data_IF_868135192276
#
_entry.id   IF_868135192276
#
_cell.length_a   1.000
_cell.length_b   1.000
_cell.length_c   1.000
_cell.angle_alpha   90.00
_cell.angle_beta   90.00
_cell.angle_gamma   90.00
#
_symmetry.space_group_name_H-M   'P 1'
#
loop_
_entity.id
_entity.type
_entity.pdbx_description
1 polymer ?
#
# COMPACT_ATOMS: atom_id res chain seq x y z
N UNK A 1 -31.27 -66.96 -68.37
CA UNK A 1 -31.47 -69.14 -68.76
C UNK A 1 -32.41 -69.26 -69.16
N UNK A 2 -33.05 -69.49 -70.39
CA UNK A 2 -32.97 -70.84 -70.38
C UNK A 2 -34.28 -71.88 -70.57
N UNK A 3 -35.02 -71.99 -71.36
CA UNK A 3 -36.14 -72.92 -71.99
C UNK A 3 -36.54 -73.55 -71.02
N UNK A 4 -38.03 -73.35 -70.30
CA UNK A 4 -38.72 -74.89 -70.15
C UNK A 4 -40.38 -74.18 -70.69
N UNK A 5 -40.93 -74.81 -71.14
CA UNK A 5 -42.05 -75.04 -71.33
C UNK A 5 -42.74 -75.48 -72.93
N UNK A 6 -42.19 -76.67 -73.52
CA UNK A 6 -42.25 -77.71 -73.95
C UNK A 6 -42.96 -78.90 -73.54
N UNK A 7 -43.96 -79.92 -73.70
CA UNK A 7 -44.38 -80.92 -73.56
C UNK A 7 -45.73 -80.87 -72.70
N UNK A 8 -46.95 -80.92 -73.46
CA UNK A 8 -48.41 -81.95 -72.65
C UNK A 8 -48.89 -81.90 -74.09
N UNK A 9 -49.03 -82.47 -74.98
CA UNK A 9 -49.88 -83.39 -75.87
C UNK A 9 -49.28 -83.89 -77.07
N UNK A 10 -49.40 -85.73 -76.99
CA UNK A 10 -49.30 -86.45 -77.58
C UNK A 10 -49.37 -88.06 -77.16
N UNK A 11 -50.96 -88.42 -77.48
CA UNK A 11 -51.06 -89.83 -77.57
C UNK A 11 -52.16 -90.15 -77.66
N UNK A 12 -52.45 -89.80 -79.46
CA UNK A 12 -53.87 -91.12 -79.71
C UNK A 12 -53.71 -91.38 -81.44
N UNK A 13 -53.15 -92.93 -81.63
CA UNK A 13 -53.35 -92.70 -83.25
C UNK A 13 -53.67 -94.40 -83.68
N UNK A 14 -54.50 -94.42 -83.97
CA UNK A 14 -55.12 -95.64 -85.38
C UNK A 14 -55.25 -96.84 -84.77
N UNK A 15 -55.95 -97.60 -85.11
CA UNK A 15 -56.35 -99.07 -86.30
C UNK A 15 -58.10 -99.45 -86.26
N UNK A 16 -58.82 -98.83 -87.25
CA UNK A 16 -59.20 -99.65 -88.14
C UNK A 16 -60.00 -101.09 -88.63
N UNK A 17 -61.36 -101.18 -89.13
CA UNK A 17 -62.20 -102.07 -89.30
C UNK A 17 -63.32 -102.43 -88.68
N UNK A 18 -64.31 -102.52 -89.17
CA UNK A 18 -65.27 -103.08 -89.66
C UNK A 18 -65.69 -104.77 -88.66
N UNK A 19 -67.09 -105.03 -88.32
CA UNK A 19 -67.96 -105.70 -88.37
C UNK A 19 -69.63 -105.76 -87.44
N UNK A 20 -70.79 -105.55 -88.33
CA UNK A 20 -71.80 -105.65 -88.02
C UNK A 20 -72.13 -106.60 -86.51
N UNK A 21 -73.28 -106.12 -85.60
CA UNK A 21 -74.14 -107.00 -84.95
C UNK A 21 -73.96 -107.62 -84.05
N UNK A 22 -74.75 -107.11 -82.49
CA UNK A 22 -75.49 -107.83 -81.64
C UNK A 22 -75.02 -107.46 -80.21
N UNK A 23 -75.87 -106.95 -79.45
CA UNK A 23 -76.17 -107.45 -77.91
C UNK A 23 -74.98 -106.83 -77.10
N UNK A 24 -75.77 -106.07 -76.11
CA UNK A 24 -75.79 -105.19 -74.96
C UNK A 24 -75.32 -106.06 -73.93
N UNK A 25 -74.26 -105.47 -73.32
CA UNK A 25 -74.14 -105.81 -71.57
C UNK A 25 -72.86 -106.40 -70.84
N UNK A 26 -72.09 -106.25 -71.04
CA UNK A 26 -70.90 -106.33 -70.21
C UNK A 26 -69.43 -105.36 -70.02
N UNK A 27 -69.78 -104.48 -70.57
CA UNK A 27 -67.91 -103.33 -70.09
C UNK A 27 -68.59 -102.76 -69.52
N UNK A 28 -67.65 -102.35 -68.24
CA UNK A 28 -67.51 -101.43 -66.97
C UNK A 28 -66.65 -102.26 -66.34
N UNK A 29 -65.67 -103.29 -65.94
CA UNK A 29 -64.85 -103.72 -65.49
C UNK A 29 -63.57 -103.15 -65.61
N UNK A 30 -62.93 -103.03 -67.00
CA UNK A 30 -61.53 -102.56 -67.55
C UNK A 30 -60.93 -101.06 -67.38
N UNK A 31 -61.98 -100.27 -67.69
CA UNK A 31 -61.83 -98.69 -67.85
C UNK A 31 -61.26 -97.95 -66.73
N UNK A 32 -61.50 -98.22 -66.01
CA UNK A 32 -61.87 -97.92 -64.17
C UNK A 32 -60.94 -98.16 -63.44
N UNK A 33 -59.49 -99.25 -63.96
CA UNK A 33 -58.55 -99.26 -63.42
C UNK A 33 -57.10 -98.35 -63.81
N UNK A 34 -57.39 -98.48 -65.41
CA UNK A 34 -55.96 -97.33 -65.58
C UNK A 34 -56.17 -95.88 -65.63
N UNK A 35 -57.56 -95.34 -64.98
CA UNK A 35 -57.76 -93.94 -64.87
C UNK A 35 -57.29 -93.97 -63.16
N UNK A 36 -57.03 -94.79 -62.35
CA UNK A 36 -57.30 -94.80 -61.08
C UNK A 36 -55.63 -95.06 -60.84
N UNK A 37 -54.49 -95.52 -61.88
CA UNK A 37 -53.31 -95.76 -61.84
C UNK A 37 -52.93 -94.15 -62.23
N UNK A 38 -53.16 -94.08 -63.18
CA UNK A 38 -52.73 -92.37 -63.63
C UNK A 38 -52.87 -91.58 -62.89
N UNK A 39 -54.01 -91.24 -62.19
CA UNK A 39 -54.52 -90.64 -61.36
C UNK A 39 -53.40 -90.05 -59.89
N UNK A 40 -53.20 -91.58 -59.70
CA UNK A 40 -52.28 -91.97 -58.48
C UNK A 40 -50.79 -91.72 -58.61
N UNK A 41 -50.47 -91.79 -59.92
CA UNK A 41 -49.46 -91.28 -60.49
C UNK A 41 -49.10 -89.53 -60.16
N UNK A 42 -49.98 -89.16 -61.04
CA UNK A 42 -50.54 -87.46 -61.07
C UNK A 42 -50.27 -86.93 -59.80
N UNK A 43 -50.99 -87.48 -59.03
CA UNK A 43 -51.46 -86.73 -57.18
C UNK A 43 -50.17 -87.15 -56.73
N UNK A 44 -48.93 -88.36 -56.79
CA UNK A 44 -47.72 -88.30 -56.22
C UNK A 44 -46.50 -87.24 -56.59
N UNK A 45 -46.62 -87.26 -57.91
CA UNK A 45 -45.95 -86.34 -58.55
C UNK A 45 -46.52 -84.77 -58.23
N UNK A 46 -47.56 -84.80 -58.02
CA UNK A 46 -48.15 -82.88 -57.70
C UNK A 46 -47.41 -82.93 -56.01
N UNK A 47 -47.17 -84.22 -55.45
CA UNK A 47 -47.24 -84.57 -53.67
C UNK A 47 -45.78 -84.11 -54.08
N UNK A 48 -44.78 -84.24 -54.51
CA UNK A 48 -43.23 -84.13 -54.46
C UNK A 48 -43.15 -82.73 -55.19
N UNK A 49 -43.71 -82.75 -55.81
CA UNK A 49 -43.87 -81.28 -56.56
C UNK A 49 -43.60 -80.45 -55.63
N UNK A 50 -45.06 -80.34 -54.67
CA UNK A 50 -45.74 -79.29 -53.72
C UNK A 50 -44.59 -79.55 -52.51
N UNK A 51 -43.27 -80.65 -51.99
CA UNK A 51 -42.81 -81.03 -51.23
C UNK A 51 -41.53 -80.31 -51.45
N UNK A 52 -40.99 -80.61 -52.65
CA UNK A 52 -40.12 -79.35 -53.08
C UNK A 52 -39.95 -77.80 -52.73
N UNK A 53 -41.17 -77.42 -53.57
CA UNK A 53 -41.42 -76.26 -53.65
C UNK A 53 -40.98 -75.58 -51.71
N UNK A 54 -42.22 -76.47 -51.23
CA UNK A 54 -42.10 -76.75 -49.47
C UNK A 54 -40.84 -75.89 -49.21
N UNK A 55 -40.37 -77.22 -49.61
CA UNK A 55 -38.82 -76.99 -48.80
C UNK A 55 -37.55 -75.93 -49.36
N UNK A 56 -37.70 -75.59 -50.53
CA UNK A 56 -37.35 -74.45 -51.06
C UNK A 56 -37.62 -72.94 -50.43
N UNK A 57 -38.79 -72.85 -50.36
CA UNK A 57 -39.36 -71.94 -49.43
C UNK A 57 -38.97 -72.04 -48.45
N UNK A 58 -38.98 -72.45 -47.36
CA UNK A 58 -38.18 -72.78 -45.95
C UNK A 58 -36.62 -72.65 -45.79
N UNK A 59 -36.00 -72.91 -46.70
CA UNK A 59 -34.46 -72.77 -46.89
C UNK A 59 -34.16 -71.46 -47.20
N UNK A 60 -35.25 -70.93 -47.93
CA UNK A 60 -34.63 -69.44 -48.27
C UNK A 60 -35.27 -68.36 -47.23
N UNK A 61 -36.05 -68.66 -46.24
CA UNK A 61 -36.76 -68.30 -45.32
C UNK A 61 -35.89 -67.91 -44.24
N UNK A 62 -35.66 -69.60 -44.26
CA UNK A 62 -34.22 -69.72 -43.05
C UNK A 62 -33.06 -69.01 -43.38
N UNK A 63 -32.82 -68.69 -44.77
CA UNK A 63 -31.49 -67.76 -45.07
C UNK A 63 -31.54 -66.50 -44.53
N UNK A 64 -32.55 -66.24 -44.99
CA UNK A 64 -33.12 -64.87 -44.65
C UNK A 64 -33.60 -64.49 -43.37
N UNK A 65 -33.78 -65.30 -42.71
CA UNK A 65 -33.37 -65.08 -41.20
C UNK A 65 -32.41 -64.97 -40.29
N UNK A 66 -31.48 -65.89 -40.76
CA UNK A 66 -30.24 -66.02 -40.58
C UNK A 66 -28.99 -64.41 -41.41
N UNK A 67 -29.41 -64.32 -42.44
CA UNK A 67 -29.24 -62.68 -43.14
C UNK A 67 -29.48 -61.59 -42.22
N UNK A 68 -30.66 -61.58 -41.46
CA UNK A 68 -31.36 -60.72 -40.60
C UNK A 68 -30.86 -60.46 -39.51
N UNK A 69 -30.72 -61.63 -38.83
CA UNK A 69 -29.90 -62.09 -37.65
C UNK A 69 -28.45 -61.58 -37.48
N UNK A 70 -27.89 -61.60 -38.38
CA UNK A 70 -26.37 -61.26 -38.67
C UNK A 70 -25.88 -59.39 -38.84
N UNK A 71 -27.08 -59.16 -39.87
CA UNK A 71 -27.44 -58.04 -39.62
C UNK A 71 -27.66 -57.16 -38.57
N UNK A 72 -28.59 -57.45 -37.54
CA UNK A 72 -28.66 -56.57 -35.96
C UNK A 72 -27.45 -57.13 -35.47
N UNK A 73 -27.00 -58.30 -35.59
CA UNK A 73 -25.75 -58.23 -34.40
C UNK A 73 -24.68 -57.73 -34.96
N UNK A 74 -24.35 -57.20 -35.93
CA UNK A 74 -23.30 -55.95 -36.74
C UNK A 74 -23.99 -55.59 -36.22
N UNK A 75 -24.95 -54.45 -36.55
CA UNK A 75 -25.80 -53.33 -35.91
C UNK A 75 -25.61 -52.47 -34.26
N UNK A 76 -25.82 -53.73 -33.83
CA UNK A 76 -26.07 -53.78 -32.16
C UNK A 76 -24.61 -53.34 -31.75
N UNK A 77 -23.52 -54.04 -32.37
CA UNK A 77 -22.14 -54.30 -32.31
C UNK A 77 -21.34 -52.67 -32.89
N UNK A 78 -21.78 -52.36 -33.97
CA UNK A 78 -21.32 -50.92 -34.24
C UNK A 78 -21.91 -49.92 -33.04
N UNK A 79 -22.86 -49.89 -32.69
CA UNK A 79 -23.62 -48.93 -32.13
C UNK A 79 -22.82 -48.97 -30.79
N UNK A 80 -22.52 -50.31 -29.82
CA UNK A 80 -21.87 -50.30 -28.65
C UNK A 80 -20.85 -50.01 -28.78
N UNK A 81 -19.75 -49.92 -30.13
CA UNK A 81 -18.25 -49.53 -30.08
C UNK A 81 -18.66 -47.67 -30.04
N UNK A 82 -19.70 -47.12 -30.71
CA UNK A 82 -19.81 -46.04 -31.37
C UNK A 82 -20.21 -45.05 -29.46
N UNK A 83 -20.53 -45.73 -28.67
CA UNK A 83 -21.34 -45.66 -26.82
C UNK A 83 -20.06 -45.58 -26.65
N UNK A 84 -19.12 -46.48 -26.92
CA UNK A 84 -17.92 -46.83 -25.69
C UNK A 84 -16.57 -45.79 -26.31
N UNK A 85 -16.96 -45.46 -27.39
CA UNK A 85 -16.11 -44.32 -27.84
C UNK A 85 -16.27 -43.02 -27.56
N UNK A 86 -17.83 -42.55 -27.78
CA UNK A 86 -18.00 -41.45 -26.98
C UNK A 86 -17.81 -41.45 -25.37
N UNK A 87 -18.42 -41.98 -24.58
CA UNK A 87 -17.90 -42.16 -23.59
C UNK A 87 -16.47 -41.90 -22.97
N UNK A 88 -15.50 -42.55 -23.72
CA UNK A 88 -14.28 -41.98 -23.84
C UNK A 88 -14.00 -40.83 -24.06
N UNK A 89 -13.99 -40.03 -25.09
CA UNK A 89 -14.45 -39.08 -25.41
C UNK A 89 -14.84 -37.64 -24.25
N UNK A 90 -15.87 -38.29 -23.78
CA UNK A 90 -16.68 -37.19 -22.79
C UNK A 90 -15.88 -37.05 -21.50
N UNK A 91 -15.10 -38.32 -21.25
CA UNK A 91 -13.99 -38.65 -20.08
C UNK A 91 -12.82 -37.44 -20.04
N UNK A 92 -12.30 -37.83 -21.46
CA UNK A 92 -11.10 -37.03 -21.28
C UNK A 92 -11.09 -35.59 -21.63
N UNK A 93 -12.49 -35.11 -22.11
CA UNK A 93 -12.71 -33.86 -22.52
C UNK A 93 -12.94 -33.33 -21.05
N UNK A 94 -13.84 -33.71 -20.12
CA UNK A 94 -14.32 -33.66 -18.63
C UNK A 94 -12.73 -33.70 -17.70
N UNK A 95 -11.70 -34.36 -18.46
CA UNK A 95 -10.36 -34.21 -17.64
C UNK A 95 -9.49 -33.63 -17.78
N UNK A 96 -9.36 -32.37 -18.79
CA UNK A 96 -8.67 -31.77 -19.74
C UNK A 96 -9.03 -30.81 -19.12
N UNK A 97 -10.44 -30.32 -19.27
CA UNK A 97 -11.53 -29.13 -18.53
C UNK A 97 -11.04 -28.60 -17.45
N UNK A 98 -10.93 -29.93 -15.89
CA UNK A 98 -10.18 -29.69 -14.94
C UNK A 98 -9.66 -29.37 -14.52
N UNK A 99 -8.23 -30.02 -15.44
CA UNK A 99 -6.90 -29.59 -15.23
C UNK A 99 -6.86 -27.80 -15.95
N UNK A 100 -7.19 -28.02 -16.52
CA UNK A 100 -7.45 -26.26 -17.10
C UNK A 100 -8.03 -24.94 -16.24
N UNK A 101 -9.37 -25.76 -15.70
CA UNK A 101 -9.52 -25.55 -14.25
C UNK A 101 -8.74 -24.92 -13.22
N UNK A 102 -7.80 -26.07 -13.18
CA UNK A 102 -6.79 -25.96 -11.78
C UNK A 102 -5.84 -24.59 -11.50
N UNK A 103 -5.30 -25.34 -13.17
CA UNK A 103 -4.15 -23.94 -13.09
C UNK A 103 -4.48 -22.96 -13.29
N UNK A 104 -5.56 -22.29 -13.85
CA UNK A 104 -6.59 -21.30 -14.28
C UNK A 104 -6.48 -20.43 -12.31
N UNK A 105 -6.92 -21.63 -11.53
CA UNK A 105 -7.20 -21.27 -10.28
C UNK A 105 -5.29 -20.48 -9.83
N UNK A 106 -4.63 -21.81 -9.86
CA UNK A 106 -3.20 -21.74 -9.19
C UNK A 106 -2.83 -20.12 -9.62
N UNK A 107 -2.75 -20.20 -11.32
CA UNK A 107 -2.19 -18.55 -11.93
C UNK A 107 -2.88 -17.64 -11.06
N UNK A 108 -4.15 -17.53 -10.64
CA UNK A 108 -5.06 -16.52 -9.94
C UNK A 108 -4.16 -16.06 -8.54
N UNK A 109 -4.10 -17.39 -7.82
CA UNK A 109 -3.47 -17.40 -6.64
C UNK A 109 -2.05 -17.04 -6.41
N UNK A 110 -1.53 -17.17 -7.53
CA UNK A 110 -0.06 -16.54 -7.51
C UNK A 110 -0.11 -15.02 -7.70
N UNK A 111 -1.04 -14.41 -8.66
CA UNK A 111 -1.34 -13.26 -9.10
C UNK A 111 -1.93 -12.07 -7.83
N UNK A 112 -2.36 -13.07 -7.00
CA UNK A 112 -3.35 -12.57 -5.73
C UNK A 112 -2.14 -12.44 -4.70
N UNK A 113 -1.29 -13.25 -4.48
CA UNK A 113 -0.29 -13.31 -3.66
C UNK A 113 1.01 -12.43 -4.41
N UNK A 114 1.28 -12.18 -5.16
CA UNK A 114 2.41 -11.25 -5.55
C UNK A 114 1.83 -9.53 -5.51
N UNK A 115 0.45 -9.60 -6.10
CA UNK A 115 0.27 -8.14 -5.66
C UNK A 115 -0.11 -7.84 -4.38
N UNK A 116 -0.26 -8.49 -3.08
CA UNK A 116 -0.28 -8.24 -1.49
C UNK A 116 0.88 -8.09 -1.52
N UNK A 117 1.87 -8.68 -1.69
CA UNK A 117 3.24 -8.79 -1.69
C UNK A 117 3.64 -7.16 -2.25
N UNK A 118 3.50 -7.13 -3.07
CA UNK A 118 4.13 -5.34 -3.79
C UNK A 118 3.24 -4.54 -3.18
N UNK A 119 1.80 -4.58 -2.40
CA UNK A 119 1.46 -3.43 -1.92
C UNK A 119 2.00 -3.20 -0.30
N UNK A 120 2.35 -4.73 0.35
CA UNK A 120 2.63 -4.14 1.12
C UNK A 120 4.03 -3.84 1.54
N UNK A 121 5.10 -3.93 0.60
CA UNK A 121 6.43 -3.46 0.25
C UNK A 121 6.05 -1.59 0.31
N UNK A 122 4.98 -1.35 -1.12
CA UNK A 122 4.89 -0.30 -0.47
C UNK A 122 4.20 0.65 0.51
N UNK A 123 3.72 0.07 1.16
CA UNK A 123 2.72 0.40 2.39
C UNK A 123 3.92 0.99 3.25
N UNK A 124 4.67 -0.09 3.41
CA UNK A 124 5.64 0.05 4.05
C UNK A 124 7.02 0.67 3.81
N UNK A 125 7.54 1.10 2.74
CA UNK A 125 8.54 1.93 2.04
C UNK A 125 7.64 3.80 2.61
N UNK A 126 6.40 3.66 2.06
CA UNK A 126 5.92 5.16 2.51
C UNK A 126 5.84 5.66 4.07
N UNK A 127 5.55 4.49 4.72
CA UNK A 127 5.72 4.68 6.55
C UNK A 127 7.07 5.00 6.51
N UNK A 128 7.95 4.75 6.25
CA UNK A 128 9.43 4.55 6.38
C UNK A 128 9.71 5.60 6.07
N UNK A 129 9.35 6.61 4.59
CA UNK A 129 9.66 7.85 4.44
C UNK A 129 8.69 8.63 5.06
N UNK A 130 7.97 8.95 5.72
CA UNK A 130 6.96 9.66 6.26
C UNK A 130 7.74 10.08 7.59
N UNK A 131 7.96 8.97 8.38
CA UNK A 131 8.63 8.92 9.67
C UNK A 131 10.06 10.28 9.59
N UNK A 132 10.84 9.62 8.05
CA UNK A 132 11.92 10.36 8.46
C UNK A 132 11.47 11.60 8.04
N UNK A 133 10.83 12.20 7.34
CA UNK A 133 10.06 13.46 7.13
C UNK A 133 9.71 14.11 8.37
N UNK A 134 9.13 13.15 8.91
CA UNK A 134 8.78 13.94 10.45
C UNK A 134 9.71 14.16 11.32
N UNK A 135 10.94 13.13 11.78
CA UNK A 135 11.91 13.36 12.12
C UNK A 135 12.55 14.65 11.86
N UNK A 136 13.01 14.67 10.53
CA UNK A 136 13.50 15.98 10.11
C UNK A 136 12.89 17.36 10.81
N UNK A 137 11.78 17.68 10.44
CA UNK A 137 10.93 18.44 10.53
C UNK A 137 10.66 18.52 12.13
N UNK A 138 10.48 17.62 13.00
CA UNK A 138 10.99 18.08 14.43
C UNK A 138 12.20 18.61 14.98
N UNK A 139 13.00 18.11 14.35
CA UNK A 139 14.79 18.36 14.43
C UNK A 139 14.74 20.13 14.07
N UNK A 140 14.29 20.35 13.04
CA UNK A 140 14.30 21.39 12.64
C UNK A 140 13.74 22.43 13.14
N UNK A 141 12.38 22.20 13.57
CA UNK A 141 11.61 22.84 14.47
C UNK A 141 12.20 22.95 16.07
N UNK A 142 12.49 22.36 16.43
CA UNK A 142 13.84 22.21 17.87
C UNK A 142 14.92 23.29 17.33
N UNK A 143 15.58 23.35 16.46
CA UNK A 143 16.85 24.17 16.45
C UNK A 143 16.22 25.47 16.09
N UNK A 144 15.27 25.97 15.42
CA UNK A 144 14.93 27.00 15.49
C UNK A 144 14.63 27.87 16.77
N UNK A 145 13.87 27.04 18.02
CA UNK A 145 13.19 27.49 19.19
C UNK A 145 14.63 27.33 20.33
N UNK A 146 14.79 26.96 20.19
CA UNK A 146 17.09 26.71 20.37
C UNK A 146 17.55 28.09 20.26
N UNK A 147 17.62 28.82 18.99
CA UNK A 147 17.84 29.97 18.36
C UNK A 147 16.91 30.93 18.95
N UNK A 148 16.03 30.89 18.96
CA UNK A 148 14.76 31.90 19.67
C UNK A 148 15.11 31.73 20.76
N UNK A 149 15.27 30.94 21.55
CA UNK A 149 15.45 30.91 23.35
C UNK A 149 16.78 31.82 23.10
N UNK A 150 17.82 31.10 22.77
CA UNK A 150 19.22 32.01 23.04
C UNK A 150 19.20 33.26 22.56
N UNK A 151 18.16 34.09 21.40
CA UNK A 151 18.13 35.42 21.45
C UNK A 151 17.46 36.16 21.84
N UNK A 152 16.15 35.69 22.82
CA UNK A 152 14.79 36.21 23.72
C UNK A 152 16.49 36.25 25.29
N UNK A 153 16.82 35.10 25.90
CA UNK A 153 17.84 35.40 26.81
C UNK A 153 18.65 36.58 26.99
N UNK A 154 19.39 36.85 25.46
CA UNK A 154 20.20 37.52 25.53
C UNK A 154 19.89 39.27 25.43
N UNK A 155 18.65 39.61 24.88
CA UNK A 155 18.15 40.61 24.99
C UNK A 155 17.47 40.85 26.59
N UNK A 156 17.11 39.64 27.26
CA UNK A 156 16.29 40.04 28.16
C UNK A 156 17.65 40.47 29.00
N UNK A 157 18.64 40.16 28.98
CA UNK A 157 19.72 40.43 29.94
C UNK A 157 20.61 41.47 29.09
N UNK A 158 19.97 42.26 28.08
CA UNK A 158 20.81 43.26 27.35
C UNK A 158 19.87 44.38 28.13
N UNK A 159 18.66 44.19 28.04
CA UNK A 159 17.71 44.70 29.12
C UNK A 159 17.63 45.36 30.27
N UNK A 160 18.33 44.27 31.05
CA UNK A 160 18.60 44.32 32.34
C UNK A 160 20.03 45.36 32.35
N UNK A 161 20.72 44.95 31.78
CA UNK A 161 22.24 45.71 32.07
C UNK A 161 21.93 46.95 31.57
N UNK A 162 20.76 47.80 30.56
CA UNK A 162 20.60 49.02 30.15
C UNK A 162 20.09 49.22 31.27
N UNK A 163 18.93 48.33 31.98
CA UNK A 163 18.36 49.28 33.00
C UNK A 163 19.16 49.44 34.24
N UNK A 164 20.20 48.96 34.63
CA UNK A 164 20.73 48.89 35.80
C UNK A 164 21.40 49.91 35.79
N UNK A 165 22.14 50.41 34.46
CA UNK A 165 23.07 51.70 34.03
C UNK A 165 22.20 52.85 34.12
N UNK A 166 20.86 53.03 33.65
CA UNK A 166 19.85 54.44 33.81
C UNK A 166 20.00 54.70 35.35
N UNK A 167 19.96 54.01 36.04
CA UNK A 167 19.53 53.98 37.68
C UNK A 167 21.02 54.43 37.76
N UNK A 168 22.22 54.56 38.06
CA UNK A 168 23.64 55.32 38.02
C UNK A 168 23.62 56.52 37.44
N UNK A 169 23.16 56.39 36.44
CA UNK A 169 23.35 57.77 35.85
C UNK A 169 22.32 58.54 36.66
N UNK A 170 21.27 58.70 37.18
CA UNK A 170 20.08 58.77 37.70
C UNK A 170 20.65 59.67 39.26
N UNK A 171 21.78 58.39 39.33
CA UNK A 171 22.27 58.70 40.82
C UNK A 171 24.00 60.20 40.77
N UNK A 172 24.03 60.07 39.60
CA UNK A 172 25.08 60.51 39.22
C UNK A 172 24.70 62.20 39.29
N UNK A 173 23.81 62.56 38.50
CA UNK A 173 23.08 63.61 38.25
C UNK A 173 22.27 63.84 39.55
N UNK A 174 22.43 63.31 40.82
CA UNK A 174 21.88 63.66 41.96
C UNK A 174 23.51 63.83 42.87
N UNK A 175 24.46 63.53 42.50
CA UNK A 175 25.58 63.78 43.07
C UNK A 175 26.05 65.00 42.99
N UNK A 176 25.93 65.58 41.20
CA UNK A 176 26.49 67.06 40.89
C UNK A 176 25.47 67.61 41.42
N UNK A 177 24.09 67.66 41.77
CA UNK A 177 23.31 68.44 42.63
C UNK A 177 23.50 68.80 44.13
N UNK A 178 24.20 67.85 44.34
CA UNK A 178 24.53 67.83 45.76
C UNK A 178 25.94 68.36 45.86
N UNK A 179 26.56 68.23 44.86
CA UNK A 179 28.57 69.14 44.61
C UNK A 179 27.89 70.69 44.43
N UNK A 180 26.98 70.97 43.49
CA UNK A 180 26.78 72.27 43.27
C UNK A 180 25.89 72.63 43.90
N UNK A 181 24.93 72.44 45.40
CA UNK A 181 24.52 73.58 46.42
C UNK A 181 25.67 73.62 47.42
N UNK A 182 26.71 72.95 47.50
CA UNK A 182 27.71 73.66 48.20
C UNK A 182 28.39 74.65 48.12
N UNK A 183 28.25 75.09 46.93
CA UNK A 183 28.96 76.34 46.18
C UNK A 183 27.79 77.26 45.87
N UNK A 184 27.32 78.61 46.21
CA UNK A 184 26.40 78.80 46.25
C UNK A 184 26.23 79.75 45.20
N UNK A 185 27.64 79.92 44.35
CA UNK A 185 28.23 80.28 43.26
C UNK A 185 28.12 80.25 41.80
N UNK A 186 27.25 78.66 41.67
CA UNK A 186 27.73 77.88 40.71
C UNK A 186 26.42 78.04 39.83
N UNK A 187 26.23 78.18 38.77
CA UNK A 187 24.91 78.02 37.62
C UNK A 187 24.65 76.35 37.64
N UNK A 188 23.62 75.91 38.09
CA UNK A 188 23.30 74.57 37.57
C UNK A 188 23.26 74.07 36.44
N UNK A 189 23.72 74.65 35.27
CA UNK A 189 23.75 73.87 34.19
C UNK A 189 25.21 73.24 33.70
N UNK A 190 26.31 73.20 34.64
CA UNK A 190 27.32 72.44 34.64
C UNK A 190 27.09 70.99 34.21
N UNK A 191 28.01 70.45 33.37
CA UNK A 191 28.27 69.01 33.05
C UNK A 191 28.47 68.41 34.22
N UNK A 192 27.85 66.67 34.32
CA UNK A 192 28.06 66.09 35.28
C UNK A 192 29.63 65.47 35.45
N UNK A 193 30.20 65.73 34.73
CA UNK A 193 31.96 65.33 34.19
C UNK A 193 32.38 66.15 34.89
N UNK A 194 32.35 67.85 34.57
CA UNK A 194 33.05 68.64 35.79
C UNK A 194 32.71 68.62 36.94
N UNK A 195 31.59 68.41 37.37
CA UNK A 195 31.36 68.32 38.95
C UNK A 195 31.85 67.02 39.67
N UNK A 196 31.91 65.58 38.92
CA UNK A 196 32.77 64.79 39.30
C UNK A 196 34.26 65.27 39.47
N UNK A 197 34.63 65.93 38.67
CA UNK A 197 35.84 66.36 38.64
C UNK A 197 36.89 67.09 39.43
N UNK A 198 35.51 68.08 40.44
CA UNK A 198 35.50 68.80 41.35
C UNK A 198 35.56 67.56 42.41
N UNK A 199 34.96 66.56 42.78
CA UNK A 199 34.69 65.88 43.85
C UNK A 199 35.62 64.68 43.93
N UNK A 200 36.74 64.96 42.71
CA UNK A 200 37.89 64.25 42.55
C UNK A 200 39.34 65.02 42.81
N UNK A 201 38.71 66.27 43.31
CA UNK A 201 39.73 67.43 43.57
C UNK A 201 38.96 68.07 45.65
N UNK A 202 38.27 67.56 45.68
CA UNK A 202 37.32 67.37 47.08
C UNK A 202 38.68 67.14 47.68
N UNK A 203 39.34 67.41 49.16
CA UNK A 203 39.95 66.90 50.18
C UNK A 203 39.41 65.59 51.18
N UNK A 204 38.47 65.84 51.45
CA UNK A 204 37.66 64.88 52.28
C UNK A 204 37.26 63.91 51.08
N UNK A 205 36.99 63.78 50.23
CA UNK A 205 36.36 62.56 49.47
C UNK A 205 37.91 62.28 48.71
N UNK A 206 39.05 63.05 48.81
CA UNK A 206 40.44 61.95 48.53
C UNK A 206 40.57 61.42 49.30
N UNK A 207 40.54 62.24 50.83
CA UNK A 207 41.19 61.10 51.73
C UNK A 207 40.37 59.83 52.21
N UNK A 208 39.24 59.64 51.67
CA UNK A 208 38.18 59.00 51.47
C UNK A 208 38.32 57.76 50.93
N UNK A 209 38.60 57.78 49.47
CA UNK A 209 39.18 57.10 48.03
C UNK A 209 40.11 56.76 48.52
N UNK A 210 41.94 57.24 48.34
CA UNK A 210 43.19 56.84 48.76
C UNK A 210 42.88 55.52 50.05
N UNK A 211 42.08 55.71 50.81
CA UNK A 211 42.11 55.15 52.25
C UNK A 211 41.30 53.80 51.35
N UNK A 212 40.11 54.23 51.54
CA UNK A 212 39.84 52.73 50.52
C UNK A 212 40.65 51.83 49.74
N UNK A 213 41.40 52.57 48.57
CA UNK A 213 42.47 52.36 48.04
C UNK A 213 43.42 51.19 48.45
N UNK A 214 43.77 51.72 49.44
CA UNK A 214 44.73 51.47 50.59
C UNK A 214 44.41 49.88 50.96
N UNK A 215 42.72 50.19 51.51
CA UNK A 215 42.50 48.56 52.26
C UNK A 215 41.93 47.94 51.07
N UNK A 216 42.11 48.22 49.99
CA UNK A 216 41.27 47.29 48.76
C UNK A 216 42.62 47.23 47.63
N UNK A 217 44.06 47.08 47.83
CA UNK A 217 45.15 47.07 47.51
C UNK A 217 45.09 47.52 45.77
N UNK A 218 44.40 48.82 45.59
CA UNK A 218 43.99 49.49 44.36
C UNK A 218 45.09 50.36 44.10
N UNK A 219 45.33 51.06 43.22
CA UNK A 219 46.40 52.01 42.60
C UNK A 219 45.41 53.12 42.45
N UNK A 220 45.52 54.15 43.25
CA UNK A 220 44.73 55.10 43.32
C UNK A 220 44.58 56.50 41.64
N UNK A 221 45.66 56.24 41.50
CA UNK A 221 46.12 57.11 39.91
C UNK A 221 44.93 56.57 39.11
N UNK A 222 44.68 54.87 38.97
CA UNK A 222 43.78 54.24 37.99
C UNK A 222 42.17 54.36 38.39
N UNK A 223 41.99 54.41 39.82
CA UNK A 223 40.65 54.94 40.56
C UNK A 223 40.30 56.18 40.16
N UNK A 224 41.17 57.00 40.25
CA UNK A 224 40.80 58.15 40.03
C UNK A 224 40.65 58.82 38.84
N UNK A 225 41.34 58.26 37.87
CA UNK A 225 41.92 58.40 36.02
C UNK A 225 39.71 57.83 35.65
N UNK A 226 39.51 56.79 36.35
CA UNK A 226 37.49 56.34 35.95
C UNK A 226 36.74 57.42 36.89
N UNK A 227 36.90 58.31 37.83
CA UNK A 227 35.84 58.91 37.89
C UNK A 227 35.42 60.29 36.97
N UNK A 228 35.98 60.40 36.40
CA UNK A 228 36.21 61.36 34.61
C UNK A 228 35.07 60.89 33.38
N UNK A 229 35.07 59.61 33.57
CA UNK A 229 34.35 58.70 32.44
C UNK A 229 33.18 58.25 33.23
N UNK A 230 33.16 58.27 34.66
CA UNK A 230 31.52 57.16 34.86
C UNK A 230 30.16 57.98 34.14
N UNK A 231 30.15 59.34 34.28
CA UNK A 231 28.71 59.57 33.49
C UNK A 231 28.62 59.60 31.86
N UNK A 232 30.24 59.41 31.31
CA UNK A 232 29.92 59.24 29.67
C UNK A 232 29.22 57.69 29.34
N UNK A 233 30.36 56.92 30.48
CA UNK A 233 29.77 55.41 30.78
C UNK A 233 28.51 55.31 30.94
N UNK A 234 27.69 55.87 31.97
CA UNK A 234 26.44 55.69 31.97
C UNK A 234 25.48 56.61 31.05
N UNK A 235 26.03 57.63 30.03
CA UNK A 235 25.14 58.13 29.48
C UNK A 235 24.98 57.92 28.29
N UNK A 236 25.74 56.82 27.63
CA UNK A 236 25.43 56.05 26.83
C UNK A 236 24.13 55.23 26.39
N UNK A 237 23.27 55.28 27.54
CA UNK A 237 21.94 54.40 28.14
C UNK A 237 21.15 55.24 28.16
N UNK A 238 19.97 54.85 27.61
CA UNK A 238 18.69 55.80 27.77
C UNK A 238 18.52 56.45 28.92
N UNK A 239 17.14 57.41 29.22
CA UNK A 239 16.70 57.52 30.68
C UNK A 239 15.55 56.58 31.04
N UNK A 240 15.71 56.09 32.69
CA UNK A 240 14.38 55.46 33.18
C UNK A 240 14.41 56.01 34.60
N UNK A 241 13.16 56.01 35.53
CA UNK A 241 12.81 56.40 36.44
C UNK A 241 12.46 55.23 37.74
N UNK A 242 13.55 54.17 37.78
CA UNK A 242 13.26 53.35 38.87
C UNK A 242 14.06 53.72 39.90
N UNK A 243 13.50 53.56 41.73
CA UNK A 243 13.84 53.59 42.57
C UNK A 243 15.10 52.59 42.90
N UNK A 244 15.58 52.08 42.56
CA UNK A 244 16.73 50.79 42.58
C UNK A 244 18.14 51.08 41.70
N UNK A 245 18.69 51.56 42.45
CA UNK A 245 20.30 51.81 42.26
C UNK A 245 21.19 50.90 42.09
N UNK A 246 21.57 50.08 41.25
CA UNK A 246 22.31 48.81 41.31
C UNK A 246 23.67 48.81 40.50
N UNK A 247 24.67 48.41 40.74
CA UNK A 247 26.43 48.92 40.35
C UNK A 247 26.14 47.08 40.20
N UNK A 248 26.20 46.70 38.69
CA UNK A 248 26.38 45.56 37.79
C UNK A 248 27.68 45.70 37.42
N UNK A 249 28.72 44.59 37.87
CA UNK A 249 30.24 44.09 37.43
C UNK A 249 30.04 43.75 36.10
N UNK A 250 29.58 43.10 35.63
CA UNK A 250 29.28 43.35 34.01
C UNK A 250 29.14 43.99 33.43
N UNK A 251 28.78 45.23 33.73
CA UNK A 251 28.63 46.60 33.11
C UNK A 251 29.59 47.81 32.88
N UNK A 252 30.52 47.53 34.29
CA UNK A 252 31.29 48.27 34.64
C UNK A 252 32.71 48.08 34.58
N UNK A 253 33.88 48.63 34.51
CA UNK A 253 35.32 48.26 35.19
C UNK A 253 35.49 48.25 36.35
N UNK A 254 36.43 47.12 37.04
CA UNK A 254 36.47 47.00 38.46
C UNK A 254 37.07 48.29 39.00
N UNK A 255 37.29 48.86 38.62
CA UNK A 255 37.81 50.03 38.65
C UNK A 255 36.38 51.16 39.49
N UNK A 256 35.68 51.32 38.22
CA UNK A 256 34.52 52.10 37.89
C UNK A 256 33.54 51.50 39.14
N UNK A 257 33.16 50.27 39.15
CA UNK A 257 32.29 49.60 40.57
C UNK A 257 32.74 50.24 41.76
N UNK A 258 33.89 50.48 41.54
CA UNK A 258 34.55 50.13 42.94
C UNK A 258 34.54 51.75 43.27
N UNK A 259 35.24 52.43 42.66
CA UNK A 259 34.48 54.59 42.49
C UNK A 259 33.18 54.73 42.67
N UNK A 260 32.61 53.71 41.79
CA UNK A 260 30.96 54.29 41.98
C UNK A 260 30.52 53.66 43.51
N UNK A 261 31.12 52.58 44.04
CA UNK A 261 30.14 51.83 45.64
C UNK A 261 30.75 53.32 46.57
N UNK A 262 32.59 54.31 46.15
CA UNK A 262 32.46 55.18 47.34
C UNK A 262 32.23 56.47 47.38
N UNK A 263 31.55 56.57 46.10
CA UNK A 263 30.71 57.95 45.71
C UNK A 263 29.30 57.49 46.37
N UNK A 264 28.68 56.64 46.15
CA UNK A 264 27.39 56.43 46.59
C UNK A 264 27.40 56.15 47.72
N UNK A 265 28.30 55.75 48.53
CA UNK A 265 28.81 55.38 49.90
C UNK A 265 28.85 57.60 51.17
N UNK A 266 29.54 57.69 50.01
CA UNK A 266 29.86 59.33 50.50
C UNK A 266 28.66 59.93 50.53
N UNK A 267 28.09 60.37 49.61
CA UNK A 267 26.70 60.59 49.29
C UNK A 267 25.32 60.07 50.04
N UNK A 268 25.55 58.68 50.97
CA UNK A 268 24.57 58.23 51.53
C UNK A 268 23.34 57.95 50.63
N UNK A 269 23.82 57.43 49.12
CA UNK A 269 22.69 56.81 48.15
C UNK A 269 22.87 55.07 48.38
N UNK A 270 21.82 54.96 48.52
CA UNK A 270 21.52 53.38 48.98
C UNK A 270 21.44 52.35 47.58
N UNK A 271 22.43 51.24 47.44
CA UNK A 271 22.39 50.79 46.12
C UNK A 271 22.83 49.09 46.23
N UNK A 272 22.70 48.45 45.49
CA UNK A 272 22.88 47.13 45.59
C UNK A 272 24.32 46.88 44.82
N UNK A 273 24.81 46.06 45.02
CA UNK A 273 26.27 45.46 44.43
C UNK A 273 25.69 44.02 43.48
N UNK A 274 25.56 43.92 42.37
CA UNK A 274 25.41 42.53 41.73
C UNK A 274 26.60 42.15 40.81
N UNK A 275 26.73 41.16 41.48
CA UNK A 275 28.27 40.48 41.38
C UNK A 275 28.06 39.09 39.79
N UNK A 276 28.69 39.46 39.03
CA UNK A 276 28.40 38.66 37.80
C UNK A 276 28.58 36.78 37.73
N UNK A 277 28.66 36.37 38.49
CA UNK A 277 29.00 34.70 39.27
C UNK A 277 28.12 34.19 38.36
#
# INVERSE_FOLDING_TARGET
>A
MLIALKFARLTRRRVLTWTRGYSRNNVVGYTNKSSKLSDKIANKFLLLQTDVLQNTMISLLEKKDKEFLSFVERKDKEFLSLMESNKKELLSLTESNKKELLSLKESNEEKLLSLKESNEEKLLSLKESNEEKLLSLTENKNQELNKANNLAENRAQSLLQTKHMVNVRGALEFVRAQILSKDKSIVFTEPVDNALKRLSQDEDFIKILKKACEDNDLRYDDVQHCIRGLYHSASKHFHGHEPQIVIDSRTWSSNEVFVLGIIFHHFKIPFDYCNGD
#
